data_IF_144028550489
#
_entry.id   IF_144028550489
#
_cell.length_a   1.000
_cell.length_b   1.000
_cell.length_c   1.000
_cell.angle_alpha   90.00
_cell.angle_beta   90.00
_cell.angle_gamma   90.00
#
_symmetry.space_group_name_H-M   'P 1'
#
loop_
_entity.id
_entity.type
_entity.pdbx_description
1 polymer ?
#
# COMPACT_ATOMS: atom_id res chain seq x y z
N UNK A 1 5.52 20.68 -21.21
CA UNK A 1 5.12 19.59 -19.66
C UNK A 1 4.48 18.69 -20.23
N UNK A 2 4.94 17.56 -19.99
CA UNK A 2 3.94 16.42 -20.39
C UNK A 2 2.71 16.63 -19.35
N UNK A 3 1.50 16.77 -19.73
CA UNK A 3 0.67 16.39 -18.10
C UNK A 3 0.65 15.00 -18.41
N UNK A 4 0.56 14.16 -17.53
CA UNK A 4 0.44 12.83 -16.76
C UNK A 4 -1.21 12.85 -16.71
N UNK A 5 -1.43 11.45 -17.08
CA UNK A 5 -2.79 11.28 -16.86
C UNK A 5 -2.62 10.66 -15.67
N UNK A 6 -4.00 10.28 -14.92
CA UNK A 6 -4.73 10.07 -13.85
C UNK A 6 -3.73 8.45 -13.37
N UNK A 7 -4.23 7.17 -14.60
CA UNK A 7 -3.68 6.12 -14.66
C UNK A 7 -2.13 6.39 -14.47
N UNK A 8 -1.56 7.01 -15.42
CA UNK A 8 -0.22 7.10 -15.10
C UNK A 8 0.40 7.58 -14.13
N UNK A 9 -0.26 7.72 -13.11
CA UNK A 9 0.22 8.73 -11.63
C UNK A 9 0.19 7.51 -10.75
N UNK A 10 -1.00 6.74 -11.05
CA UNK A 10 -1.32 5.80 -9.73
C UNK A 10 0.09 4.93 -10.15
N UNK A 11 0.09 4.21 -11.28
CA UNK A 11 1.09 3.28 -11.75
C UNK A 11 2.70 3.79 -10.85
N UNK A 12 2.73 4.61 -10.85
CA UNK A 12 3.88 4.45 -10.14
C UNK A 12 3.96 5.34 -8.83
N UNK A 13 2.61 6.36 -8.48
CA UNK A 13 2.92 6.64 -7.07
C UNK A 13 2.27 5.62 -5.88
N UNK A 14 1.93 4.04 -6.26
CA UNK A 14 1.50 3.01 -5.77
C UNK A 14 3.12 2.51 -5.13
N UNK A 15 3.86 2.03 -6.13
CA UNK A 15 4.95 1.42 -5.85
C UNK A 15 5.70 2.49 -4.95
N UNK A 16 5.53 3.94 -5.47
CA UNK A 16 6.54 4.60 -4.84
C UNK A 16 6.35 4.67 -3.34
N UNK A 17 5.12 4.71 -2.70
CA UNK A 17 4.59 4.82 -1.30
C UNK A 17 4.78 3.69 -0.71
N UNK A 18 4.78 2.53 -1.50
CA UNK A 18 5.56 1.08 -0.85
C UNK A 18 6.83 1.21 -0.52
N UNK A 19 7.79 1.67 -1.67
CA UNK A 19 9.23 1.50 -1.68
C UNK A 19 9.49 2.61 -0.43
N UNK A 20 9.06 3.64 -0.44
CA UNK A 20 8.88 5.06 0.93
C UNK A 20 9.12 4.26 2.38
N UNK A 21 7.57 3.60 2.17
CA UNK A 21 7.20 2.72 3.24
C UNK A 21 7.96 1.60 4.02
N UNK A 22 8.66 1.31 3.44
CA UNK A 22 9.44 -0.38 3.46
C UNK A 22 10.51 0.50 3.82
N UNK A 23 11.20 1.43 3.45
CA UNK A 23 12.97 2.38 3.66
C UNK A 23 12.30 2.67 5.13
N UNK A 24 11.34 3.07 5.46
CA UNK A 24 10.91 3.67 6.43
C UNK A 24 11.16 2.66 7.54
N UNK A 25 10.63 1.43 7.58
CA UNK A 25 10.16 0.46 7.97
C UNK A 25 11.31 -0.17 8.52
N UNK A 26 12.30 -0.38 7.24
CA UNK A 26 13.50 -0.83 8.16
C UNK A 26 14.50 0.38 8.84
N UNK A 27 14.45 1.24 8.62
CA UNK A 27 14.63 2.50 9.30
C UNK A 27 14.31 2.72 10.96
N UNK A 28 13.01 1.94 10.85
CA UNK A 28 12.35 2.43 12.24
C UNK A 28 12.80 1.22 12.76
N UNK A 29 12.37 -0.18 12.38
CA UNK A 29 12.68 -1.66 12.79
C UNK A 29 14.74 -1.47 13.56
N UNK A 30 16.05 -0.50 12.63
CA UNK A 30 16.74 -0.18 13.08
C UNK A 30 16.90 0.62 14.48
N UNK A 31 16.06 1.84 14.31
CA UNK A 31 15.87 2.82 15.59
C UNK A 31 14.76 2.42 16.81
N UNK A 32 14.45 1.17 16.91
CA UNK A 32 14.02 0.53 18.10
C UNK A 32 12.43 1.10 18.21
N UNK A 33 11.66 1.36 17.22
CA UNK A 33 10.28 1.47 17.08
C UNK A 33 9.60 0.42 17.31
N UNK A 34 8.59 0.68 18.60
CA UNK A 34 7.49 -0.62 18.45
C UNK A 34 7.03 -1.09 17.46
N UNK A 35 7.42 -2.70 17.39
CA UNK A 35 6.67 -3.39 16.15
C UNK A 35 5.30 -3.32 15.97
N UNK A 36 4.35 -2.89 16.89
CA UNK A 36 3.00 -2.89 16.79
C UNK A 36 2.60 -1.61 15.85
N UNK A 37 3.66 -0.27 16.19
CA UNK A 37 3.11 1.03 15.43
C UNK A 37 3.87 0.71 14.17
N UNK A 38 4.58 -0.11 13.59
CA UNK A 38 5.08 -0.39 12.42
C UNK A 38 3.83 -0.75 12.07
N UNK A 39 3.74 -2.11 12.45
CA UNK A 39 2.79 -3.40 11.92
C UNK A 39 1.03 -2.40 12.08
N UNK A 40 0.64 -1.59 13.15
CA UNK A 40 -0.56 -0.71 12.33
C UNK A 40 -0.34 0.33 11.43
N UNK A 41 0.42 0.89 11.17
CA UNK A 41 0.72 1.82 9.86
C UNK A 41 0.49 0.73 8.50
N UNK A 42 1.15 -0.03 8.35
CA UNK A 42 0.80 -1.10 7.30
C UNK A 42 -0.59 -1.78 7.42
N UNK A 43 -1.00 -1.68 8.42
CA UNK A 43 -2.58 -1.99 8.39
C UNK A 43 -3.61 -1.04 7.68
N UNK A 44 -3.41 0.43 8.16
CA UNK A 44 -4.32 1.37 7.84
C UNK A 44 -3.98 1.74 6.41
N UNK A 45 -2.83 1.98 5.92
CA UNK A 45 -2.04 2.84 5.29
C UNK A 45 -2.65 2.17 3.79
N UNK A 46 -2.51 1.00 3.06
CA UNK A 46 -2.90 0.77 1.98
C UNK A 46 -4.68 0.45 1.86
N UNK A 47 -5.25 0.49 3.19
CA UNK A 47 -6.90 1.09 2.93
C UNK A 47 -7.09 2.37 2.90
N UNK A 48 -6.54 2.98 3.29
CA UNK A 48 -6.31 4.68 3.15
C UNK A 48 -5.85 4.64 1.63
N UNK A 49 -4.72 4.51 1.30
CA UNK A 49 -4.44 4.21 -0.42
C UNK A 49 -5.60 4.02 -1.41
N UNK A 50 -6.54 2.93 -1.16
CA UNK A 50 -7.38 2.16 -1.96
C UNK A 50 -8.50 3.44 -2.10
N UNK A 51 -8.57 4.08 -0.97
CA UNK A 51 -9.97 5.38 -0.46
C UNK A 51 -9.70 6.44 -1.64
N UNK A 52 -8.15 6.63 -1.55
CA UNK A 52 -7.58 7.67 -2.33
C UNK A 52 -7.26 7.88 -3.72
N UNK A 53 -7.23 6.45 -4.13
CA UNK A 53 -7.03 5.92 -5.46
C UNK A 53 -8.38 5.91 -6.08
N UNK A 54 -9.34 5.70 -5.48
CA UNK A 54 -10.85 5.27 -6.01
C UNK A 54 -11.21 7.13 -6.15
N UNK A 55 -11.41 7.89 -4.80
CA UNK A 55 -11.53 9.35 -4.93
C UNK A 55 -10.87 10.50 -5.86
N UNK A 56 -9.55 9.91 -5.81
CA UNK A 56 -8.77 10.80 -6.77
C UNK A 56 -8.14 10.66 -7.96
N UNK A 57 -7.84 9.32 -7.91
CA UNK A 57 -7.03 8.64 -9.33
C UNK A 57 -7.72 8.02 -9.93
N UNK A 58 -9.19 7.69 -9.26
CA UNK A 58 -10.10 6.71 -10.44
C UNK A 58 -10.61 8.15 -11.57
N UNK A 59 -10.55 7.74 -12.79
CA UNK A 59 -11.32 8.61 -14.08
C UNK A 59 -12.31 7.19 -14.91
N UNK A 60 -13.38 8.08 -14.52
CA UNK A 60 -14.28 7.09 -14.93
C UNK A 60 -14.80 7.58 -16.37
N UNK A 61 -14.23 8.14 -17.29
CA UNK A 61 -14.31 8.89 -18.32
C UNK A 61 -13.66 7.51 -19.12
N UNK A 62 -12.27 7.77 -18.91
CA UNK A 62 -11.11 7.07 -19.22
C UNK A 62 -10.85 5.97 -18.86
N UNK A 63 -11.91 5.11 -17.76
CA UNK A 63 -11.32 3.54 -16.97
C UNK A 63 -12.53 3.20 -17.09
N UNK A 64 -12.46 1.81 -17.15
CA UNK A 64 -13.77 0.67 -17.07
C UNK A 64 -13.48 0.46 -15.12
N UNK A 65 -14.53 1.01 -14.86
CA UNK A 65 -14.59 0.66 -13.16
C UNK A 65 -14.42 -1.12 -13.07
N UNK A 66 -14.81 -1.86 -13.54
CA UNK A 66 -14.55 -3.17 -13.55
C UNK A 66 -12.86 -3.63 -13.88
N UNK A 67 -11.97 -3.13 -14.40
CA UNK A 67 -10.80 -3.11 -14.27
C UNK A 67 -9.91 -2.38 -13.43
N UNK A 68 -10.52 -1.29 -12.73
CA UNK A 68 -10.10 -0.47 -11.61
C UNK A 68 -10.31 -1.62 -10.25
N UNK A 69 -11.54 -2.35 -10.43
CA UNK A 69 -12.20 -2.94 -8.85
C UNK A 69 -11.37 -3.77 -9.31
N UNK A 70 -10.38 -4.25 -9.95
CA UNK A 70 -10.15 -5.66 -10.06
C UNK A 70 -8.76 -5.65 -10.07
N UNK A 71 -7.97 -4.44 -10.31
CA UNK A 71 -6.25 -3.60 -10.00
C UNK A 71 -6.38 -3.77 -8.03
N UNK A 72 -7.60 -2.93 -7.56
CA UNK A 72 -7.56 -3.09 -6.53
C UNK A 72 -7.84 -4.33 -5.71
N UNK A 73 -8.48 -5.19 -6.08
CA UNK A 73 -8.82 -6.81 -5.20
C UNK A 73 -7.50 -7.28 -5.58
N UNK A 74 -6.38 -6.86 -6.80
CA UNK A 74 -5.05 -7.58 -6.88
C UNK A 74 -4.21 -7.12 -5.21
N UNK A 75 -4.52 -5.83 -5.22
CA UNK A 75 -3.59 -4.96 -4.17
C UNK A 75 -3.70 -5.44 -3.23
N UNK A 76 -5.10 -5.61 -2.73
CA UNK A 76 -5.98 -6.00 -1.78
C UNK A 76 -4.86 -7.45 -1.27
N UNK A 77 -5.55 -8.51 -1.80
CA UNK A 77 -4.62 -9.98 -1.49
C UNK A 77 -3.04 -9.72 -1.33
N UNK A 78 -2.63 -9.09 -2.04
CA UNK A 78 -1.34 -8.96 -1.97
C UNK A 78 -0.67 -8.12 -0.65
N UNK A 79 -1.35 -6.96 -0.30
CA UNK A 79 -1.61 -6.45 0.72
C UNK A 79 -2.06 -7.35 2.37
N UNK A 80 -3.20 -7.86 2.14
CA UNK A 80 -3.72 -8.77 3.26
C UNK A 80 -1.98 -10.49 3.16
N UNK A 81 -1.45 -10.82 2.38
CA UNK A 81 -0.58 -11.55 2.38
C UNK A 81 0.20 -11.23 2.92
N UNK A 82 1.01 -9.63 2.60
CA UNK A 82 2.27 -9.04 3.23
C UNK A 82 1.92 -8.94 4.91
N UNK A 83 0.57 -8.60 5.36
CA UNK A 83 0.00 -8.03 6.84
C UNK A 83 0.18 -9.57 7.68
N UNK A 84 0.04 -10.81 7.07
CA UNK A 84 0.19 -12.15 7.52
C UNK A 84 1.43 -12.73 7.69
N UNK A 85 2.24 -11.69 7.14
CA UNK A 85 3.74 -12.16 6.86
C UNK A 85 4.28 -11.54 8.34
N UNK A 86 3.73 -10.08 8.29
CA UNK A 86 4.26 -9.05 8.92
C UNK A 86 3.83 -9.36 10.63
N UNK A 87 2.29 -9.90 10.62
CA UNK A 87 1.79 -10.36 11.74
C UNK A 87 2.86 -11.90 12.24
N UNK A 88 3.03 -12.51 11.53
CA UNK A 88 3.31 -14.23 11.66
C UNK A 88 5.06 -13.24 12.27
N UNK A 89 5.76 -12.77 11.26
CA UNK A 89 7.39 -12.37 11.71
C UNK A 89 7.20 -11.45 13.13
N UNK A 90 6.26 -10.42 13.49
CA UNK A 90 6.11 -9.40 14.91
C UNK A 90 5.62 -10.18 16.07
N UNK A 91 4.68 -11.48 15.36
CA UNK A 91 3.88 -11.68 16.83
C UNK A 91 4.02 -13.00 17.25
N UNK A 92 4.86 -13.88 16.31
CA UNK A 92 5.81 -15.65 15.83
C UNK A 92 6.76 -15.34 17.01
N UNK A 93 6.52 -16.53 18.11
CA UNK A 93 7.45 -16.76 19.23
C UNK A 93 8.29 -17.41 18.15
N UNK A 94 9.18 -17.18 17.86
CA UNK A 94 10.32 -17.81 16.71
C UNK A 94 11.44 -17.78 17.79
N UNK A 95 11.92 -18.96 18.11
CA UNK A 95 12.91 -19.77 19.77
C UNK A 95 13.62 -19.93 18.51
#
# INVERSE_FOLDING_TARGET
MKNWTKPEIRKYLGPFIVAVGLAYTYHSHITGCPRYVIFAGWALGPPVWFLLEYFLLFDAENEKLKQFIHYQSLCRNLWLGFLAYLAAFYLGTWN
#
